data_IF_279351192045
#
_entry.id   IF_279351192045
#
_cell.length_a   1.000
_cell.length_b   1.000
_cell.length_c   1.000
_cell.angle_alpha   90.00
_cell.angle_beta   90.00
_cell.angle_gamma   90.00
#
_symmetry.space_group_name_H-M   'P 1'
#
loop_
_entity.id
_entity.type
_entity.pdbx_description
1 polymer ?
#
# COMPACT_ATOMS: atom_id res chain seq x y z
N UNK A 1 30.11 7.12 14.68
CA UNK A 1 29.97 8.30 13.80
C UNK A 1 28.43 8.43 12.82
N UNK A 2 28.28 10.28 12.75
CA UNK A 2 27.27 9.94 12.27
C UNK A 2 27.06 10.06 10.77
N UNK A 3 26.90 9.20 9.65
CA UNK A 3 26.93 9.28 8.34
C UNK A 3 25.78 10.35 7.43
N UNK A 4 25.56 11.15 6.99
CA UNK A 4 25.01 12.05 6.44
C UNK A 4 24.06 11.16 5.22
N UNK A 5 25.50 10.85 4.43
CA UNK A 5 24.91 10.00 3.26
C UNK A 5 24.92 8.28 3.36
N UNK A 6 23.78 8.34 4.51
CA UNK A 6 23.54 6.30 4.83
C UNK A 6 22.44 6.57 4.47
N UNK A 7 21.72 5.25 3.73
CA UNK A 7 20.85 4.73 3.54
C UNK A 7 20.05 4.40 4.36
N UNK A 8 18.67 4.28 5.50
CA UNK A 8 18.30 3.64 6.18
C UNK A 8 17.36 3.09 5.26
N UNK A 9 17.03 1.52 6.14
CA UNK A 9 15.83 0.94 5.79
C UNK A 9 14.24 1.11 6.37
N UNK A 10 13.14 1.45 6.07
CA UNK A 10 12.39 2.47 6.80
C UNK A 10 11.20 0.88 6.41
N UNK A 11 10.88 0.13 5.59
CA UNK A 11 9.89 -0.79 5.15
C UNK A 11 10.65 -1.56 4.32
N UNK A 12 9.68 -3.54 4.62
CA UNK A 12 10.23 -4.20 3.72
C UNK A 12 9.00 -5.13 3.46
N UNK A 13 9.21 -5.59 2.75
CA UNK A 13 8.58 -6.69 2.25
C UNK A 13 8.44 -8.11 0.97
N UNK A 14 7.98 -9.20 1.43
CA UNK A 14 8.74 -10.26 0.90
C UNK A 14 7.49 -10.99 -0.35
N UNK A 15 8.08 -10.72 -2.25
CA UNK A 15 6.66 -11.14 -2.62
C UNK A 15 7.17 -12.94 -2.42
N UNK A 16 5.43 -12.63 -2.11
CA UNK A 16 5.24 -14.27 -2.37
C UNK A 16 5.25 -14.89 -4.14
N UNK A 17 4.87 -14.11 -4.90
CA UNK A 17 4.73 -14.37 -6.26
C UNK A 17 6.35 -14.88 -6.93
N UNK A 18 7.32 -13.91 -6.45
CA UNK A 18 8.71 -13.93 -7.11
C UNK A 18 9.69 -14.36 -6.02
N UNK A 19 9.35 -14.25 -4.57
CA UNK A 19 10.66 -14.65 -3.86
C UNK A 19 10.86 -13.60 -3.45
N UNK A 20 11.25 -12.43 -4.13
CA UNK A 20 12.00 -11.58 -4.11
C UNK A 20 11.64 -10.67 -2.76
N UNK A 21 12.63 -9.85 -2.03
CA UNK A 21 12.89 -8.78 -1.00
C UNK A 21 12.53 -7.19 -1.49
N UNK A 22 11.52 -6.72 -1.14
CA UNK A 22 11.72 -5.21 -1.60
C UNK A 22 11.44 -4.25 -0.15
N UNK A 23 12.95 -3.53 -0.47
CA UNK A 23 13.63 -2.28 0.86
C UNK A 23 12.77 -0.94 0.66
N UNK A 24 12.22 -0.62 1.12
CA UNK A 24 12.20 0.95 1.41
C UNK A 24 13.23 1.79 2.04
N UNK A 25 13.88 2.34 1.35
CA UNK A 25 15.01 3.04 1.88
C UNK A 25 15.18 4.73 1.89
N UNK A 26 15.36 5.42 2.97
CA UNK A 26 15.20 6.55 3.28
C UNK A 26 16.73 6.67 3.47
N UNK A 27 17.39 8.52 2.99
CA UNK A 27 18.04 8.76 3.27
C UNK A 27 18.06 10.56 3.99
N UNK A 28 18.05 10.99 4.74
CA UNK A 28 17.71 12.28 5.29
C UNK A 28 18.61 13.66 4.46
N UNK A 29 19.94 13.63 4.10
CA UNK A 29 20.47 14.14 3.72
C UNK A 29 21.47 14.04 2.39
N UNK A 30 21.38 14.41 1.19
CA UNK A 30 19.68 15.34 0.84
C UNK A 30 18.60 14.12 1.02
N UNK A 31 17.44 15.06 1.42
CA UNK A 31 16.25 14.03 1.73
C UNK A 31 16.06 12.72 0.47
N UNK A 32 16.02 11.47 -0.01
CA UNK A 32 15.80 10.83 -0.68
C UNK A 32 15.60 9.24 -0.76
N UNK A 33 14.40 8.68 -1.16
CA UNK A 33 14.02 7.69 -0.53
C UNK A 33 13.96 6.78 -2.48
N UNK A 34 14.14 5.25 -2.30
CA UNK A 34 13.93 4.80 -3.42
C UNK A 34 13.44 3.35 -2.88
N UNK A 35 12.47 2.50 -3.12
CA UNK A 35 12.83 1.13 -3.46
C UNK A 35 13.18 0.28 -3.72
N UNK A 36 14.16 -0.44 -3.05
CA UNK A 36 15.01 -1.53 -3.69
C UNK A 36 14.53 -3.20 -4.15
N UNK A 37 14.73 -4.06 -5.16
CA UNK A 37 14.39 -5.23 -5.19
C UNK A 37 16.03 -6.34 -5.38
N UNK A 38 15.64 -6.94 -4.65
CA UNK A 38 16.66 -7.86 -4.60
C UNK A 38 15.53 -9.63 -5.02
N UNK A 39 16.74 -10.12 -5.32
CA UNK A 39 15.97 -11.69 -6.07
C UNK A 39 16.22 -12.58 -4.72
N UNK A 40 16.21 -13.89 -4.31
CA UNK A 40 15.86 -14.82 -3.70
C UNK A 40 17.13 -15.52 -3.03
N UNK A 41 18.13 -14.71 -3.60
CA UNK A 41 19.76 -14.89 -3.49
C UNK A 41 20.71 -13.84 -2.87
N UNK A 42 19.84 -12.73 -2.68
CA UNK A 42 20.42 -11.56 -2.62
C UNK A 42 21.05 -10.22 -3.35
N UNK A 43 20.63 -11.15 -4.57
CA UNK A 43 20.96 -9.84 -5.62
C UNK A 43 20.30 -8.67 -5.92
N UNK A 44 20.74 -7.28 -6.55
CA UNK A 44 20.07 -6.48 -6.52
C UNK A 44 19.70 -6.20 -7.89
N UNK A 45 18.08 -6.03 -7.71
CA UNK A 45 17.66 -6.54 -9.34
C UNK A 45 17.29 -5.44 -10.13
N UNK A 46 16.36 -4.78 -9.25
CA UNK A 46 15.59 -3.35 -9.73
C UNK A 46 15.97 -2.34 -8.24
N UNK A 47 15.98 -0.61 -8.73
CA UNK A 47 16.12 0.17 -8.13
C UNK A 47 14.90 1.20 -8.40
N UNK A 48 13.69 1.51 -7.62
CA UNK A 48 12.75 2.52 -7.96
C UNK A 48 12.63 3.28 -7.50
N UNK A 49 13.18 4.65 -8.22
CA UNK A 49 13.15 6.19 -7.52
C UNK A 49 12.54 7.29 -7.90
N UNK A 50 13.08 6.93 -9.35
CA UNK A 50 12.97 8.64 -9.76
C UNK A 50 11.42 8.50 -11.14
N UNK A 51 10.87 9.18 -11.36
CA UNK A 51 9.71 9.39 -12.81
C UNK A 51 10.43 9.13 -13.87
N UNK A 52 9.65 8.99 -14.88
CA UNK A 52 10.68 9.22 -16.71
C UNK A 52 11.26 10.44 -16.93
N UNK A 53 10.51 11.19 -16.59
CA UNK A 53 11.00 12.75 -16.26
C UNK A 53 11.95 13.21 -15.23
N UNK A 54 12.33 12.14 -14.10
CA UNK A 54 13.69 12.46 -12.98
C UNK A 54 12.95 12.90 -11.84
N UNK A 55 11.30 12.76 -11.58
CA UNK A 55 10.90 13.21 -10.42
C UNK A 55 11.07 12.44 -9.22
N UNK A 56 11.56 12.53 -8.20
CA UNK A 56 11.58 11.50 -7.30
C UNK A 56 10.15 11.05 -7.09
N UNK A 57 9.65 9.71 -6.83
CA UNK A 57 8.85 8.95 -6.58
C UNK A 57 7.97 8.94 -5.10
N UNK A 58 9.07 9.04 -4.67
CA UNK A 58 8.84 8.52 -2.80
C UNK A 58 9.22 9.60 -2.23
N UNK A 59 9.04 10.12 -0.75
CA UNK A 59 9.32 11.21 -0.11
C UNK A 59 10.22 10.45 1.05
N UNK A 60 8.86 9.49 2.01
CA UNK A 60 9.35 8.57 2.94
C UNK A 60 8.45 7.27 2.78
N UNK A 61 9.14 5.82 2.31
CA UNK A 61 8.04 5.13 2.35
C UNK A 61 7.58 4.01 3.38
N UNK A 62 6.58 4.04 3.85
CA UNK A 62 6.55 3.76 5.04
C UNK A 62 6.19 1.98 4.85
N UNK A 63 5.42 1.60 4.08
CA UNK A 63 4.58 0.24 3.72
C UNK A 63 5.02 -0.12 2.37
N UNK A 64 5.21 -1.36 2.03
CA UNK A 64 5.16 -2.15 0.31
C UNK A 64 4.30 -3.46 0.52
N UNK A 65 3.70 -3.59 -0.12
CA UNK A 65 3.06 -4.71 -1.24
C UNK A 65 3.20 -4.66 -2.42
N UNK A 66 2.76 -5.97 -2.93
CA UNK A 66 2.65 -6.49 -4.57
C UNK A 66 1.23 -6.63 -4.88
N UNK A 67 0.43 -6.11 -5.79
CA UNK A 67 -0.60 -6.86 -5.75
C UNK A 67 -0.35 -7.67 -7.06
N UNK A 68 -1.61 -8.55 -7.69
CA UNK A 68 -1.69 -9.73 -8.50
C UNK A 68 -1.09 -9.17 -9.77
N UNK A 69 -1.24 -8.29 -10.38
CA UNK A 69 -0.23 -7.46 -11.00
C UNK A 69 1.41 -7.72 -11.13
N UNK A 70 2.12 -7.96 -10.57
CA UNK A 70 3.11 -7.65 -10.00
C UNK A 70 3.52 -5.62 -9.81
N UNK A 71 2.29 -5.17 -9.79
CA UNK A 71 2.67 -3.78 -9.64
C UNK A 71 3.39 -3.66 -7.93
N UNK A 72 4.00 -2.74 -7.79
CA UNK A 72 4.99 -2.64 -6.40
C UNK A 72 4.02 -1.16 -5.93
N UNK A 73 3.08 -1.64 -4.87
CA UNK A 73 2.72 -0.51 -3.97
C UNK A 73 3.48 -0.25 -2.67
N UNK A 74 3.20 1.19 -2.62
CA UNK A 74 3.68 2.01 -1.06
C UNK A 74 2.86 2.59 -0.77
N UNK A 75 2.49 2.96 0.70
CA UNK A 75 2.37 3.83 1.11
C UNK A 75 3.71 4.96 1.56
N UNK A 76 3.17 5.82 1.16
CA UNK A 76 4.32 7.03 1.18
C UNK A 76 3.91 8.21 2.12
N UNK A 77 4.53 9.31 2.37
CA UNK A 77 3.88 10.64 2.70
C UNK A 77 2.73 11.38 2.53
N UNK A 78 1.51 11.40 2.93
CA UNK A 78 0.41 11.59 2.05
C UNK A 78 -0.31 11.03 1.22
N UNK A 79 0.51 9.90 0.77
CA UNK A 79 -0.01 9.57 -0.36
C UNK A 79 0.28 8.08 -0.91
N UNK A 80 -0.67 6.88 -1.25
CA UNK A 80 -0.13 5.72 -2.04
C UNK A 80 0.35 5.54 -3.30
N UNK A 81 1.81 5.77 -3.53
CA UNK A 81 2.06 5.34 -4.80
C UNK A 81 2.53 4.17 -5.33
N UNK A 82 1.98 4.03 -6.55
CA UNK A 82 2.14 2.62 -7.28
C UNK A 82 2.70 2.65 -8.63
N UNK A 83 3.71 1.49 -8.91
CA UNK A 83 4.47 1.57 -10.38
C UNK A 83 4.28 0.19 -10.60
N UNK A 84 4.57 -0.07 -12.11
CA UNK A 84 4.33 -1.03 -12.83
C UNK A 84 5.56 -2.30 -12.35
N UNK A 85 5.21 -3.55 -12.27
CA UNK A 85 6.64 -4.29 -12.90
C UNK A 85 7.91 -4.37 -12.67
N UNK A 86 7.84 -3.04 -14.18
CA UNK A 86 9.17 -2.33 -14.42
C UNK A 86 9.71 -1.33 -13.73
N UNK A 87 8.81 -0.69 -12.61
CA UNK A 87 9.50 1.00 -11.56
C UNK A 87 8.60 1.54 -12.00
N UNK A 88 7.82 1.98 -12.90
CA UNK A 88 7.61 2.85 -13.87
C UNK A 88 5.78 3.80 -13.52
N UNK A 89 5.92 4.80 -12.15
CA UNK A 89 4.76 5.32 -11.98
C UNK A 89 3.44 5.08 -12.43
N UNK A 90 2.43 3.75 -12.40
CA UNK A 90 1.24 4.09 -12.93
C UNK A 90 0.20 5.11 -12.04
N UNK A 91 0.06 5.31 -10.64
CA UNK A 91 -0.79 6.80 -10.47
C UNK A 91 -0.16 6.54 -8.74
N UNK A 92 -0.48 8.08 -8.58
CA UNK A 92 -1.20 8.01 -6.65
C UNK A 92 -2.40 8.12 -6.72
N UNK A 93 -2.61 7.81 -5.27
CA UNK A 93 -4.09 8.08 -4.76
C UNK A 93 -3.34 8.99 -3.20
N UNK A 94 -4.30 9.63 -2.92
CA UNK A 94 -4.29 10.67 -2.26
C UNK A 94 -5.24 10.88 -1.11
N UNK A 95 -6.35 9.62 -0.82
CA UNK A 95 -7.11 9.81 0.05
C UNK A 95 -8.50 9.82 -0.86
N UNK A 96 -9.70 10.02 -0.19
CA UNK A 96 -10.76 10.11 -1.27
C UNK A 96 -10.83 11.12 -1.27
N UNK A 97 -12.85 11.78 -2.32
CA UNK A 97 -12.60 12.90 -3.04
C UNK A 97 -12.95 13.76 -2.20
N UNK A 98 -13.31 13.06 -0.75
CA UNK A 98 -14.00 14.77 0.53
C UNK A 98 -12.95 15.26 0.87
N UNK A 99 -12.06 15.50 0.57
CA UNK A 99 -10.53 16.63 0.57
C UNK A 99 -9.73 16.16 1.72
N UNK A 100 -10.43 15.53 2.70
CA UNK A 100 -9.32 15.56 3.98
C UNK A 100 -8.22 15.26 4.07
N UNK A 101 -7.50 15.97 4.58
CA UNK A 101 -5.91 14.84 4.56
C UNK A 101 -5.55 13.74 4.93
N UNK A 102 -5.16 13.04 4.20
CA UNK A 102 -4.65 11.47 3.88
C UNK A 102 -3.50 11.14 4.56
N UNK A 103 -3.20 10.50 5.96
CA UNK A 103 -1.95 9.93 6.08
C UNK A 103 -1.89 8.28 6.22
N UNK A 104 -1.54 7.87 5.15
CA UNK A 104 -1.68 6.58 4.64
C UNK A 104 -0.58 5.40 5.85
N UNK A 105 -0.61 4.45 5.88
CA UNK A 105 -0.05 3.66 6.91
C UNK A 105 0.28 2.42 6.59
N UNK A 106 -0.39 1.42 6.54
CA UNK A 106 -0.42 0.06 6.82
C UNK A 106 -1.20 -0.11 5.39
N UNK A 107 -0.57 -1.29 4.12
CA UNK A 107 -0.98 -1.16 2.59
C UNK A 107 -0.95 -2.85 2.65
N UNK A 108 -2.12 -3.32 1.90
CA UNK A 108 -1.79 -4.80 1.51
C UNK A 108 -2.80 -4.69 0.17
N UNK A 109 -2.85 -5.83 -0.19
CA UNK A 109 -3.81 -5.76 -1.43
C UNK A 109 -4.58 -7.34 -1.55
N UNK A 110 -5.55 -7.51 -2.09
CA UNK A 110 -6.46 -8.35 -2.17
C UNK A 110 -6.20 -9.08 -3.57
N UNK A 111 -6.84 -10.38 -3.47
CA UNK A 111 -6.93 -11.26 -5.22
C UNK A 111 -7.35 -10.21 -6.44
N UNK A 112 -7.95 -9.58 -6.38
CA UNK A 112 -8.60 -8.64 -7.49
C UNK A 112 -7.95 -7.56 -7.81
N UNK A 113 -6.48 -7.53 -7.06
CA UNK A 113 -5.70 -6.28 -6.90
C UNK A 113 -6.14 -4.98 -6.28
N UNK A 114 -7.21 -4.52 -5.75
CA UNK A 114 -7.78 -4.04 -5.02
C UNK A 114 -6.26 -3.66 -3.73
N UNK A 115 -6.36 -2.40 -4.07
CA UNK A 115 -5.63 -2.27 -2.87
C UNK A 115 -6.06 -1.46 -1.34
N UNK A 116 -5.92 -2.32 -0.01
CA UNK A 116 -6.04 -1.96 1.10
C UNK A 116 -5.40 -1.04 1.86
N UNK A 117 -5.61 0.34 2.15
CA UNK A 117 -5.10 1.31 3.69
C UNK A 117 -5.43 1.76 4.35
N UNK A 118 -4.43 1.74 5.17
CA UNK A 118 -5.32 2.52 6.24
C UNK A 118 -5.00 3.94 6.13
N UNK A 119 -5.80 5.15 6.28
CA UNK A 119 -5.89 5.94 6.79
C UNK A 119 -6.11 6.82 8.11
N UNK A 120 -5.04 7.14 8.91
CA UNK A 120 -4.55 7.57 10.42
C UNK A 120 -4.90 8.97 10.68
N UNK A 121 -5.48 9.68 9.47
CA UNK A 121 -6.19 10.74 9.91
C UNK A 121 -8.00 10.27 10.50
N UNK A 122 -8.38 9.67 9.12
CA UNK A 122 -9.73 9.48 10.10
C UNK A 122 -10.14 8.06 10.29
N UNK A 123 -8.62 7.26 10.62
CA UNK A 123 -8.98 5.77 11.32
C UNK A 123 -9.90 4.93 10.43
N UNK A 124 -9.68 4.93 9.05
CA UNK A 124 -9.78 4.08 8.36
C UNK A 124 -9.54 3.35 8.14
N UNK A 125 -9.80 2.24 7.03
CA UNK A 125 -9.53 1.28 6.28
C UNK A 125 -10.17 1.71 4.77
N UNK A 126 -9.30 1.73 3.79
CA UNK A 126 -9.92 2.44 2.54
C UNK A 126 -9.82 1.05 1.43
N UNK A 127 -10.56 1.00 0.39
CA UNK A 127 -10.68 0.29 -0.65
C UNK A 127 -10.67 0.53 -2.02
N UNK A 128 -9.13 0.76 -2.87
CA UNK A 128 -9.05 2.08 -3.77
C UNK A 128 -8.71 0.66 -4.82
N UNK A 129 -9.53 0.67 -6.09
CA UNK A 129 -9.52 -0.46 -7.66
C UNK A 129 -8.30 -0.33 -7.93
N UNK A 130 -7.91 -1.43 -8.44
CA UNK A 130 -6.15 -1.89 -9.36
C UNK A 130 -6.27 -0.36 -10.09
N UNK A 131 -6.57 0.66 -10.44
CA UNK A 131 -6.67 1.73 -11.32
C UNK A 131 -6.60 2.92 -10.29
N UNK A 132 -6.49 2.78 -9.01
CA UNK A 132 -6.49 3.51 -8.73
C UNK A 132 -7.77 4.88 -7.80
N UNK A 133 -8.41 4.63 -8.06
CA UNK A 133 -10.30 4.67 -8.02
C UNK A 133 -10.70 4.27 -6.84
N UNK A 134 -11.26 5.33 -5.97
CA UNK A 134 -11.59 5.14 -4.54
C UNK A 134 -12.86 4.27 -4.55
N UNK A 135 -12.92 3.25 -4.25
CA UNK A 135 -14.51 2.09 -4.10
C UNK A 135 -14.94 2.82 -2.39
N UNK A 136 -14.60 2.51 -1.92
CA UNK A 136 -15.29 2.86 -0.51
C UNK A 136 -14.47 2.57 0.91
N UNK A 137 -15.19 3.59 1.63
CA UNK A 137 -14.38 2.86 2.69
C UNK A 137 -14.56 1.81 3.63
N UNK A 138 -14.03 0.76 3.50
CA UNK A 138 -14.11 -0.93 3.81
C UNK A 138 -14.47 -1.00 5.68
N UNK A 139 -13.54 -0.23 6.02
CA UNK A 139 -13.78 -0.13 7.97
C UNK A 139 -13.47 0.73 7.94
N UNK A 140 -14.71 1.23 9.94
CA UNK A 140 -14.51 2.18 10.32
C UNK A 140 -14.68 1.97 12.26
N UNK A 141 -13.98 2.72 12.85
CA UNK A 141 -14.85 2.52 14.70
C UNK A 141 -16.02 2.33 14.61
N UNK A 142 -17.02 3.37 14.02
CA UNK A 142 -18.35 3.32 14.29
C UNK A 142 -19.19 2.13 13.58
N UNK A 143 -18.79 1.24 12.37
CA UNK A 143 -19.51 0.15 12.04
C UNK A 143 -19.08 -0.93 12.58
N UNK A 144 -17.16 -1.76 12.81
CA UNK A 144 -16.83 -2.45 12.80
C UNK A 144 -16.19 -2.28 14.35
N UNK A 145 -15.73 -1.53 15.55
CA UNK A 145 -15.34 -1.33 16.17
C UNK A 145 -13.77 -1.17 15.94
N UNK A 146 -13.30 -1.19 14.89
CA UNK A 146 -11.81 -0.90 14.47
C UNK A 146 -11.27 0.47 15.55
N UNK A 147 -10.52 0.19 16.00
CA UNK A 147 -9.21 1.32 16.65
C UNK A 147 -8.43 2.11 14.97
N UNK A 148 -8.03 3.04 15.59
CA UNK A 148 -6.64 3.19 14.63
C UNK A 148 -5.67 2.66 14.07
N UNK A 149 -6.43 2.02 12.73
CA UNK A 149 -6.05 0.99 12.11
C UNK A 149 -4.26 0.97 11.68
N UNK A 150 -3.05 0.83 11.80
CA UNK A 150 -2.04 0.80 11.60
C UNK A 150 -0.99 0.05 10.54
N UNK A 151 -1.35 -1.07 10.76
CA UNK A 151 -1.13 -2.13 10.26
C UNK A 151 -1.80 -3.23 9.31
N UNK A 152 -1.64 -3.44 7.95
CA UNK A 152 -2.66 -4.46 7.16
C UNK A 152 -1.83 -5.94 6.63
N UNK A 153 -2.50 -6.86 6.76
CA UNK A 153 -2.25 -8.38 5.86
C UNK A 153 -3.62 -8.91 5.79
N UNK A 154 -3.40 -9.00 4.19
CA UNK A 154 -4.64 -9.78 3.55
C UNK A 154 -4.02 -11.92 2.76
N UNK A 155 -5.04 -12.51 4.09
CA UNK A 155 -4.81 -13.74 3.63
C UNK A 155 -5.49 -13.90 2.17
N UNK A 156 -4.88 -14.42 1.16
CA UNK A 156 -5.62 -14.91 -0.28
C UNK A 156 -6.56 -16.10 0.14
N UNK A 157 -6.10 -17.17 0.95
CA UNK A 157 -6.19 -18.49 1.22
C UNK A 157 -7.82 -18.74 2.14
N UNK A 158 -7.65 -17.70 2.82
CA UNK A 158 -8.81 -17.92 3.82
C UNK A 158 -9.36 -16.61 3.52
N UNK A 159 -9.47 -15.40 2.69
CA UNK A 159 -10.42 -14.44 3.22
C UNK A 159 -10.47 -13.51 3.72
N UNK A 160 -9.30 -13.69 4.72
CA UNK A 160 -9.21 -12.50 6.28
C UNK A 160 -8.63 -11.36 5.41
N UNK A 161 -8.83 -10.27 6.07
CA UNK A 161 -7.56 -9.12 6.23
C UNK A 161 -7.89 -8.84 8.13
N UNK A 162 -6.24 -8.84 8.33
CA UNK A 162 -5.95 -8.57 9.53
C UNK A 162 -5.46 -7.12 9.50
N UNK A 163 -5.58 -6.77 10.84
CA UNK A 163 -5.55 -5.43 10.85
C UNK A 163 -5.24 -5.61 12.38
N UNK A 164 -3.84 -4.35 12.41
CA UNK A 164 -3.25 -4.25 13.98
C UNK A 164 -3.63 -2.89 14.18
N UNK A 165 -3.64 -2.40 14.99
CA UNK A 165 -4.52 -1.22 15.35
C UNK A 165 -3.32 -0.70 16.54
N UNK A 166 -3.58 0.76 17.12
CA UNK A 166 -2.68 1.71 17.86
C UNK A 166 -3.33 1.07 19.15
N UNK A 167 -3.69 0.56 19.52
CA UNK A 167 -4.62 0.12 21.49
C UNK A 167 -3.87 -1.41 21.25
N UNK A 168 -2.67 -2.10 20.39
CA UNK A 168 -2.39 -2.96 20.70
C UNK A 168 -2.74 -4.28 20.31
N UNK A 169 -4.20 -4.16 19.69
CA UNK A 169 -4.83 -5.32 19.25
C UNK A 169 -4.47 -5.17 17.44
N UNK A 170 -5.16 -7.07 17.46
CA UNK A 170 -4.82 -7.68 16.26
C UNK A 170 -6.44 -8.11 16.08
N UNK A 171 -7.23 -7.40 14.82
CA UNK A 171 -8.58 -7.51 14.75
C UNK A 171 -8.81 -8.46 13.15
N UNK A 172 -9.44 -9.83 12.83
CA UNK A 172 -9.69 -10.29 11.74
C UNK A 172 -11.01 -10.28 10.98
N UNK A 173 -11.41 -9.75 10.17
CA UNK A 173 -12.28 -9.18 9.14
C UNK A 173 -12.27 -10.48 8.34
N UNK A 174 -13.82 -11.07 8.04
CA UNK A 174 -13.89 -12.00 6.93
C UNK A 174 -14.27 -10.66 5.72
N UNK A 175 -13.15 -11.54 4.63
CA UNK A 175 -13.39 -10.08 3.43
C UNK A 175 -14.03 -11.38 2.50
N UNK A 176 -15.43 -10.46 1.76
CA UNK A 176 -16.41 -10.84 1.37
C UNK A 176 -16.36 -10.06 0.12
N UNK A 177 -15.12 -10.69 -1.33
CA UNK A 177 -15.58 -10.33 -2.36
C UNK A 177 -16.79 -10.03 -2.86
N UNK A 178 -18.01 -9.20 -2.63
CA UNK A 178 -19.02 -8.62 -2.83
C UNK A 178 -18.61 -8.26 -4.41
N UNK A 179 -18.70 -9.15 -5.67
CA UNK A 179 -18.85 -8.83 -6.68
C UNK A 179 -20.04 -8.01 -6.86
N UNK A 180 -19.82 -6.35 -7.19
CA UNK A 180 -20.87 -5.26 -7.57
C UNK A 180 -20.62 -5.43 -9.01
N UNK A 181 -21.49 -6.36 -9.64
CA UNK A 181 -22.40 -6.89 -10.65
C UNK A 181 -23.39 -5.66 -10.50
N UNK A 182 -23.71 -4.43 -11.09
CA UNK A 182 -25.06 -4.29 -11.30
C UNK A 182 -25.44 -4.63 -12.46
N UNK A 183 -26.07 -5.84 -12.29
CA UNK A 183 -26.45 -5.65 -13.99
C UNK A 183 -28.42 -5.73 -13.63
N UNK A 184 -28.94 -4.39 -13.60
CA UNK A 184 -30.25 -3.68 -13.87
C UNK A 184 -30.98 -4.22 -15.44
N UNK A 185 -31.24 -5.11 -15.62
CA UNK A 185 -32.61 -5.17 -16.62
C UNK A 185 -33.59 -4.46 -16.38
N UNK A 186 -33.56 -3.45 -17.12
CA UNK A 186 -34.82 -2.82 -16.96
C UNK A 186 -36.18 -3.74 -17.74
N UNK A 187 -36.98 -4.20 -17.28
CA UNK A 187 -38.79 -4.78 -17.56
C UNK A 187 -39.72 -3.81 -17.85
N UNK A 188 -40.20 -3.42 -18.57
CA UNK A 188 -41.41 -2.88 -19.49
C UNK A 188 -41.86 -2.06 -18.35
#
# INVERSE_FOLDING_TARGET
MWNPSKWDPHCVYFSKSTGDLLVGMYRRYPDSAKIIRYDRIGYLTQTIQHTVTGHALFTIPLFITENTNQDVVVSDTGRVVVTDQAGRLRFSYTGPPSGSQFFPRGVCTDTLSHILVCDDNTNTVQMVNKDGQFLMILLTEAHNGMNTPLSLCFDNNAHLLWVGSSDSTVSVYRYINQQFSLTGVSVR
#
